data_IF_427865653545
#
_entry.id   IF_427865653545
#
_cell.length_a   1.000
_cell.length_b   1.000
_cell.length_c   1.000
_cell.angle_alpha   90.00
_cell.angle_beta   90.00
_cell.angle_gamma   90.00
#
_symmetry.space_group_name_H-M   'P 1'
#
loop_
_entity.id
_entity.type
_entity.pdbx_description
1 polymer ?
#
# COMPACT_ATOMS: atom_id res chain seq x y z
N UNK A 1 11.48 16.54 -12.61
CA UNK A 1 10.63 17.27 -11.59
C UNK A 1 10.96 17.94 -10.38
N UNK A 2 11.65 19.14 -9.84
CA UNK A 2 12.30 19.50 -9.05
C UNK A 2 10.58 19.57 -7.49
N UNK A 3 11.03 19.11 -6.60
CA UNK A 3 10.02 18.79 -6.11
C UNK A 3 10.31 18.46 -4.39
N UNK A 4 9.73 19.16 -3.38
CA UNK A 4 10.35 18.83 -1.89
C UNK A 4 10.84 17.84 -1.36
N UNK A 5 11.35 16.96 -0.65
CA UNK A 5 11.40 15.52 0.50
C UNK A 5 10.39 15.67 0.60
N UNK A 6 9.29 16.37 1.44
CA UNK A 6 8.14 15.92 2.32
C UNK A 6 7.23 15.34 0.76
N UNK A 7 6.82 16.10 -0.32
CA UNK A 7 6.48 15.77 -1.44
C UNK A 7 6.60 14.37 -2.03
N UNK A 8 8.33 14.00 -2.36
CA UNK A 8 8.94 12.61 -2.33
C UNK A 8 8.61 11.60 -1.61
N UNK A 9 8.71 11.73 -0.43
CA UNK A 9 8.37 10.91 0.42
C UNK A 9 6.81 10.24 0.31
N UNK A 10 5.96 10.88 0.36
CA UNK A 10 4.40 11.17 0.14
C UNK A 10 3.93 10.22 -0.79
N UNK A 11 4.69 9.88 -1.95
CA UNK A 11 4.93 9.84 -3.59
C UNK A 11 5.55 8.37 -3.16
N UNK A 12 6.50 8.21 -2.30
CA UNK A 12 7.46 7.44 -2.66
C UNK A 12 6.52 5.78 -1.93
N UNK A 13 5.54 6.63 -0.81
CA UNK A 13 4.96 5.96 0.24
C UNK A 13 3.32 5.17 -0.54
N UNK A 14 2.61 6.22 -1.47
CA UNK A 14 1.35 5.73 -2.08
C UNK A 14 1.74 5.04 -3.26
N UNK A 15 3.06 4.82 -3.97
CA UNK A 15 3.26 3.81 -4.65
C UNK A 15 3.21 2.25 -4.02
N UNK A 16 4.31 2.52 -2.53
CA UNK A 16 4.46 1.00 -2.05
C UNK A 16 2.72 0.50 -1.23
N UNK A 17 1.96 1.55 -1.24
CA UNK A 17 0.58 1.08 -0.57
C UNK A 17 -0.10 0.37 -1.90
N UNK A 18 0.15 1.06 -2.82
CA UNK A 18 -0.66 0.11 -4.29
C UNK A 18 -0.35 -1.20 -4.51
N UNK A 19 -0.40 -2.04 -3.62
CA UNK A 19 -0.39 -3.46 -3.87
C UNK A 19 -1.23 -4.27 -3.05
N UNK A 20 -1.53 -5.40 -4.18
CA UNK A 20 -2.63 -6.30 -3.95
C UNK A 20 -2.62 -6.95 -2.42
N UNK A 21 -4.00 -7.08 -1.76
CA UNK A 21 -3.39 -7.79 -0.53
C UNK A 21 -3.24 -9.39 -0.95
N UNK A 22 -1.66 -9.25 0.28
CA UNK A 22 -1.34 -10.98 0.12
C UNK A 22 -2.65 -11.87 0.86
N UNK A 23 -2.04 -13.15 0.02
CA UNK A 23 -3.03 -14.25 -0.11
C UNK A 23 -3.26 -15.14 1.26
N UNK A 24 -2.21 -14.94 2.19
CA UNK A 24 -2.83 -15.64 3.32
C UNK A 24 -3.38 -14.88 4.17
N UNK A 25 -4.01 -13.49 4.30
CA UNK A 25 -4.39 -12.20 4.90
C UNK A 25 -5.75 -13.36 4.36
N UNK A 26 -6.00 -13.50 3.13
CA UNK A 26 -7.45 -13.53 2.72
C UNK A 26 -7.69 -15.05 3.26
N UNK A 27 -7.06 -16.22 3.33
CA UNK A 27 -7.23 -16.64 4.50
C UNK A 27 -7.46 -17.18 6.22
N UNK A 28 -7.50 -15.92 6.50
CA UNK A 28 -7.75 -15.76 8.29
C UNK A 28 -9.10 -16.39 8.23
N UNK A 29 -9.45 -16.94 9.40
CA UNK A 29 -10.89 -17.38 9.63
C UNK A 29 -11.69 -15.94 10.21
N UNK A 30 -12.89 -15.58 9.45
CA UNK A 30 -13.57 -14.26 9.89
C UNK A 30 -13.63 -13.13 8.72
N UNK A 31 -12.24 -13.29 7.84
CA UNK A 31 -12.02 -12.38 6.91
C UNK A 31 -13.04 -12.37 5.94
N UNK A 32 -13.74 -10.74 6.06
CA UNK A 32 -14.93 -10.25 4.74
C UNK A 32 -14.00 -9.58 3.82
N UNK A 33 -12.57 -9.54 3.38
CA UNK A 33 -12.26 -9.06 2.23
C UNK A 33 -12.16 -9.88 1.54
N UNK A 34 -12.41 -9.13 -0.06
CA UNK A 34 -12.68 -9.63 -1.49
C UNK A 34 -11.80 -8.71 -2.50
#
# INVERSE_FOLDING_TARGET
>A
SHKSFRTKQKLARAQKQNRPIPQWIRLRTGNTIR
#
